data_IF_626306856259
#
_entry.id   IF_626306856259
#
_cell.length_a   1.000
_cell.length_b   1.000
_cell.length_c   1.000
_cell.angle_alpha   90.00
_cell.angle_beta   90.00
_cell.angle_gamma   90.00
#
_symmetry.space_group_name_H-M   'P 1'
#
loop_
_entity.id
_entity.type
_entity.pdbx_description
1 polymer ?
#
# COMPACT_ATOMS: atom_id res chain seq x y z
N UNK A 1 29.51 -46.98 -1.92
CA UNK A 1 28.13 -46.59 -1.29
C UNK A 1 28.32 -45.19 -0.77
N UNK A 2 29.53 -45.11 -0.23
CA UNK A 2 29.70 -43.55 0.41
C UNK A 2 29.73 -42.39 0.21
N UNK A 3 29.76 -42.89 -1.62
CA UNK A 3 29.98 -41.33 -2.30
C UNK A 3 28.39 -40.56 -2.84
N UNK A 4 27.47 -41.82 -2.48
CA UNK A 4 26.15 -41.39 -3.44
C UNK A 4 25.37 -40.45 -2.63
N UNK A 5 25.51 -40.71 -0.73
CA UNK A 5 24.87 -39.93 0.08
C UNK A 5 24.94 -38.90 0.20
N UNK A 6 26.59 -38.29 -0.08
CA UNK A 6 27.23 -36.82 0.50
C UNK A 6 25.94 -35.85 -1.02
N UNK A 7 26.28 -36.46 -2.10
CA UNK A 7 25.43 -35.68 -3.02
C UNK A 7 23.91 -35.04 -2.83
N UNK A 8 23.11 -36.16 -2.07
CA UNK A 8 22.12 -35.93 -2.07
C UNK A 8 21.51 -34.88 -1.09
N UNK A 9 22.56 -34.73 0.13
CA UNK A 9 21.96 -33.63 0.85
C UNK A 9 22.33 -32.16 0.73
N UNK A 10 23.71 -32.15 -0.55
CA UNK A 10 23.68 -30.90 -1.30
C UNK A 10 23.05 -30.48 -2.29
N UNK A 11 22.13 -31.18 -2.96
CA UNK A 11 20.88 -30.90 -3.90
C UNK A 11 20.26 -30.72 -3.37
N UNK A 12 19.97 -30.77 -2.31
CA UNK A 12 18.67 -30.12 -1.52
C UNK A 12 18.59 -28.53 -0.67
N UNK A 13 20.26 -29.12 -0.51
CA UNK A 13 20.50 -26.77 0.09
C UNK A 13 20.72 -26.26 -1.30
N UNK A 14 20.63 -26.32 -1.99
CA UNK A 14 20.76 -24.90 -3.08
C UNK A 14 19.79 -24.66 -3.98
N UNK A 15 18.29 -25.20 -3.48
CA UNK A 15 17.41 -23.91 -4.30
C UNK A 15 16.19 -23.64 -3.13
N UNK A 16 17.31 -23.17 -2.04
CA UNK A 16 16.63 -21.77 -1.15
C UNK A 16 17.30 -20.47 -1.23
N UNK A 17 18.11 -20.61 -1.53
CA UNK A 17 19.07 -18.95 -2.05
C UNK A 17 18.34 -18.70 -2.52
N UNK A 18 16.71 -18.29 -3.17
CA UNK A 18 16.19 -17.28 -3.35
C UNK A 18 15.21 -16.80 -2.70
N UNK A 19 15.58 -16.27 -1.18
CA UNK A 19 14.44 -14.92 -0.84
C UNK A 19 14.68 -15.15 0.33
N UNK A 20 15.95 -14.34 1.10
CA UNK A 20 15.98 -13.53 1.50
C UNK A 20 14.92 -12.31 2.15
N UNK A 21 14.04 -12.64 2.07
CA UNK A 21 12.84 -10.96 2.17
C UNK A 21 12.80 -10.97 3.45
N UNK A 22 13.05 -9.94 3.79
CA UNK A 22 12.96 -9.25 5.36
C UNK A 22 11.41 -9.90 5.61
N UNK A 23 11.86 -10.83 6.23
CA UNK A 23 9.95 -11.07 6.38
C UNK A 23 9.86 -11.25 7.88
N UNK A 24 8.80 -10.24 8.10
CA UNK A 24 8.18 -9.58 8.96
C UNK A 24 7.23 -11.41 10.00
N UNK A 25 7.66 -11.60 11.00
CA UNK A 25 6.89 -12.76 11.59
C UNK A 25 5.27 -12.92 10.74
N UNK A 26 5.40 -14.09 10.48
CA UNK A 26 4.16 -14.55 9.94
C UNK A 26 2.99 -15.29 10.52
N UNK A 27 3.42 -14.86 12.27
CA UNK A 27 2.17 -15.61 13.08
C UNK A 27 1.88 -14.46 13.70
N UNK A 28 1.11 -14.04 14.59
CA UNK A 28 -0.01 -13.07 15.28
C UNK A 28 0.95 -12.71 16.53
N UNK A 29 1.44 -14.09 17.22
CA UNK A 29 1.66 -13.85 18.86
C UNK A 29 3.40 -13.56 18.54
N UNK A 30 3.72 -12.63 19.83
CA UNK A 30 5.18 -12.23 20.16
C UNK A 30 5.83 -13.60 20.57
N UNK A 31 4.66 -14.70 21.34
CA UNK A 31 5.70 -15.46 21.83
C UNK A 31 6.00 -16.66 20.31
N UNK A 32 6.45 -17.59 20.68
CA UNK A 32 6.74 -18.77 19.80
C UNK A 32 5.50 -19.63 19.85
N UNK A 33 4.53 -19.62 18.62
CA UNK A 33 3.67 -20.50 18.39
C UNK A 33 3.60 -21.99 18.82
N UNK A 34 2.86 -23.11 18.90
CA UNK A 34 2.60 -24.52 19.02
C UNK A 34 3.30 -25.17 17.82
N UNK A 35 4.54 -25.69 18.43
CA UNK A 35 4.63 -26.81 17.08
C UNK A 35 5.37 -28.10 17.63
N UNK A 36 5.09 -28.99 16.52
CA UNK A 36 5.05 -30.10 16.49
C UNK A 36 6.11 -30.61 15.75
N UNK A 37 7.59 -31.90 16.09
CA UNK A 37 8.24 -31.83 15.63
C UNK A 37 8.61 -33.56 16.14
N UNK A 38 9.44 -34.35 15.01
CA UNK A 38 9.57 -35.64 14.65
C UNK A 38 11.03 -35.40 14.31
N UNK A 39 12.06 -36.60 15.72
CA UNK A 39 12.77 -36.85 15.94
C UNK A 39 13.75 -37.86 15.67
N UNK A 40 15.25 -37.59 15.16
CA UNK A 40 15.97 -39.04 14.82
C UNK A 40 16.89 -38.54 16.53
N UNK A 41 16.67 -39.59 17.37
CA UNK A 41 17.67 -39.40 18.77
C UNK A 41 18.85 -40.61 18.74
N UNK A 42 19.94 -40.25 19.62
CA UNK A 42 21.22 -41.27 19.94
C UNK A 42 21.12 -41.18 21.09
N UNK A 43 21.30 -42.13 21.67
CA UNK A 43 21.60 -41.86 23.37
C UNK A 43 23.08 -42.72 23.73
N UNK A 44 23.74 -41.93 24.22
CA UNK A 44 25.22 -42.47 23.78
C UNK A 44 25.60 -42.49 25.77
N UNK A 45 25.60 -43.75 26.23
CA UNK A 45 26.03 -44.28 27.36
C UNK A 45 27.27 -44.43 27.40
N UNK A 46 28.09 -44.88 26.56
CA UNK A 46 29.77 -45.60 26.55
C UNK A 46 30.68 -44.44 26.83
N UNK A 47 30.13 -42.82 26.27
CA UNK A 47 31.21 -41.95 26.23
C UNK A 47 30.95 -40.90 27.88
N UNK A 48 30.53 -40.99 28.32
CA UNK A 48 30.13 -40.40 29.81
C UNK A 48 31.07 -41.62 31.17
N UNK A 49 30.91 -43.01 30.56
CA UNK A 49 31.66 -43.62 31.52
C UNK A 49 33.07 -43.66 31.29
N UNK A 50 33.36 -43.62 30.23
CA UNK A 50 34.52 -43.56 29.79
C UNK A 50 35.76 -42.22 30.41
N UNK A 51 34.67 -40.87 30.47
CA UNK A 51 35.42 -40.00 31.15
C UNK A 51 35.40 -39.92 32.74
N UNK A 52 34.68 -40.56 33.11
CA UNK A 52 34.45 -40.65 34.72
C UNK A 52 35.19 -41.78 35.60
N UNK A 53 35.83 -42.63 34.20
CA UNK A 53 37.00 -43.81 34.59
C UNK A 53 37.80 -43.34 34.52
N UNK A 54 38.66 -42.96 35.25
CA UNK A 54 40.29 -41.90 35.81
C UNK A 54 41.08 -43.40 35.03
N UNK A 55 40.98 -44.34 35.20
CA UNK A 55 41.79 -45.36 34.83
C UNK A 55 42.34 -45.73 33.33
N UNK A 56 41.76 -45.04 32.47
CA UNK A 56 41.86 -45.08 30.99
C UNK A 56 41.72 -43.85 30.37
N UNK A 57 43.68 -44.45 29.87
CA UNK A 57 44.23 -43.15 29.04
C UNK A 57 44.04 -42.43 28.01
N UNK A 58 42.73 -43.42 27.41
CA UNK A 58 41.95 -42.57 26.23
C UNK A 58 41.02 -42.49 26.25
N UNK A 59 40.43 -41.12 26.36
CA UNK A 59 39.04 -40.71 26.43
C UNK A 59 38.16 -40.87 24.82
N UNK A 60 37.79 -42.11 24.43
CA UNK A 60 36.87 -42.16 23.37
C UNK A 60 35.59 -41.84 23.73
N UNK A 61 35.01 -41.02 22.39
CA UNK A 61 33.53 -40.97 21.82
C UNK A 61 32.91 -42.28 21.56
N UNK A 62 31.67 -42.64 21.67
CA UNK A 62 31.21 -43.48 21.31
C UNK A 62 31.04 -43.25 19.64
N UNK A 63 31.05 -43.99 19.00
CA UNK A 63 30.61 -44.58 17.56
C UNK A 63 28.83 -44.30 17.64
N UNK A 64 28.60 -43.77 16.39
CA UNK A 64 27.06 -44.06 16.14
C UNK A 64 26.76 -44.83 16.22
N UNK A 65 26.96 -46.01 15.37
CA UNK A 65 26.29 -47.23 15.52
C UNK A 65 26.15 -47.78 16.92
N UNK A 66 27.23 -47.41 17.94
CA UNK A 66 27.34 -48.08 19.53
C UNK A 66 26.21 -47.44 20.47
N UNK A 67 25.58 -46.08 19.90
CA UNK A 67 24.73 -45.51 20.17
C UNK A 67 23.49 -45.92 20.36
N UNK A 68 22.67 -46.31 21.81
CA UNK A 68 21.19 -46.13 21.17
C UNK A 68 20.44 -45.75 20.50
N UNK A 69 19.64 -45.80 19.58
CA UNK A 69 18.97 -45.31 18.51
C UNK A 69 17.53 -45.25 18.57
N UNK A 70 17.17 -43.90 18.54
CA UNK A 70 15.66 -43.94 18.70
C UNK A 70 14.87 -43.21 17.90
N UNK A 71 13.37 -42.68 17.58
CA UNK A 71 12.36 -41.86 16.96
C UNK A 71 11.77 -41.13 18.29
N UNK A 72 11.20 -39.85 18.57
CA UNK A 72 10.90 -39.10 19.27
C UNK A 72 10.07 -38.06 18.58
N UNK A 73 8.80 -37.92 19.03
CA UNK A 73 7.69 -36.76 18.78
C UNK A 73 7.99 -35.83 19.84
N UNK A 74 7.95 -34.70 19.48
CA UNK A 74 8.17 -33.36 20.40
C UNK A 74 6.67 -32.07 20.65
N UNK A 75 6.56 -31.65 20.96
CA UNK A 75 5.62 -30.41 21.06
C UNK A 75 6.58 -29.05 22.05
N UNK A 76 6.36 -28.20 21.30
CA UNK A 76 7.10 -26.74 21.71
C UNK A 76 6.13 -25.49 21.65
N UNK A 77 6.04 -24.91 22.97
CA UNK A 77 5.16 -23.60 22.89
C UNK A 77 6.02 -22.39 23.86
N UNK A 78 5.95 -21.49 22.87
CA UNK A 78 6.61 -20.06 23.70
C UNK A 78 6.08 -19.89 24.79
N UNK A 79 6.44 -19.79 25.75
CA UNK A 79 5.62 -19.14 27.68
C UNK A 79 6.07 -17.70 27.13
N UNK A 80 6.79 -17.27 27.17
CA UNK A 80 6.91 -15.53 26.92
C UNK A 80 8.33 -15.55 25.25
N UNK A 81 9.09 -14.35 25.71
CA UNK A 81 9.41 -14.34 23.95
C UNK A 81 11.46 -14.84 23.75
N UNK A 82 11.30 -15.23 24.98
CA UNK A 82 12.38 -16.14 25.37
C UNK A 82 12.81 -17.36 25.66
N UNK A 83 11.36 -18.13 26.34
CA UNK A 83 11.49 -18.67 27.25
C UNK A 83 9.79 -19.79 26.48
N UNK A 84 10.87 -21.12 26.00
CA UNK A 84 9.66 -22.20 25.33
C UNK A 84 9.76 -23.45 26.41
N UNK A 85 8.33 -23.72 26.69
CA UNK A 85 8.32 -25.21 27.29
C UNK A 85 8.17 -25.86 25.86
N UNK A 86 8.71 -27.38 26.35
CA UNK A 86 9.15 -28.49 25.18
C UNK A 86 8.24 -29.71 25.99
N UNK A 87 7.85 -30.57 25.58
CA UNK A 87 7.95 -31.49 25.59
C UNK A 87 8.32 -32.58 24.77
N UNK A 88 8.58 -34.14 25.27
CA UNK A 88 9.22 -34.75 23.97
C UNK A 88 8.45 -36.75 24.70
N UNK A 89 8.20 -37.18 23.77
CA UNK A 89 7.93 -38.63 23.83
C UNK A 89 9.20 -39.47 22.87
N UNK A 90 9.69 -39.87 23.52
CA UNK A 90 10.85 -40.63 23.31
C UNK A 90 10.51 -42.55 22.89
N UNK A 91 11.29 -43.05 22.30
CA UNK A 91 11.20 -44.66 22.05
C UNK A 91 12.58 -44.94 21.14
N UNK A 92 13.44 -45.08 22.65
CA UNK A 92 14.99 -45.52 22.44
C UNK A 92 14.74 -47.04 22.33
N UNK A 93 15.82 -47.61 21.34
CA UNK A 93 15.96 -49.04 21.20
C UNK A 93 17.72 -49.14 21.63
N UNK A 94 17.87 -49.78 22.71
CA UNK A 94 19.10 -49.88 23.87
C UNK A 94 19.13 -50.85 24.10
N UNK A 95 20.33 -52.06 24.76
CA UNK A 95 20.23 -52.65 25.27
C UNK A 95 20.70 -52.48 26.33
N UNK A 96 19.33 -51.94 28.04
CA UNK A 96 19.49 -51.44 29.12
C UNK A 96 20.19 -52.80 30.23
N UNK A 97 19.78 -54.00 29.85
CA UNK A 97 20.16 -55.00 30.58
C UNK A 97 21.62 -55.55 30.89
N UNK A 98 22.91 -55.30 29.29
CA UNK A 98 24.00 -55.06 29.07
C UNK A 98 24.85 -54.46 30.41
N UNK A 99 24.39 -53.23 29.94
CA UNK A 99 24.96 -52.34 30.56
C UNK A 99 24.96 -52.01 32.25
N UNK A 100 23.46 -51.90 32.13
CA UNK A 100 22.87 -51.32 33.80
C UNK A 100 22.70 -52.80 34.35
N UNK A 101 22.38 -54.27 33.97
CA UNK A 101 22.23 -55.27 34.75
C UNK A 101 23.08 -56.08 34.48
N UNK A 102 24.24 -56.34 34.24
CA UNK A 102 25.50 -57.11 33.59
C UNK A 102 25.31 -58.18 33.28
N UNK A 103 23.99 -58.63 32.58
CA UNK A 103 23.58 -59.81 31.97
C UNK A 103 23.52 -59.68 30.45
N UNK A 104 24.31 -60.50 29.88
CA UNK A 104 25.21 -60.92 28.28
C UNK A 104 23.64 -61.15 27.79
N UNK A 105 23.20 -60.12 26.88
CA UNK A 105 22.39 -60.20 26.17
C UNK A 105 22.31 -60.06 24.67
N UNK A 106 21.52 -60.93 23.75
CA UNK A 106 21.54 -60.18 22.29
C UNK A 106 20.43 -59.41 21.78
N UNK A 107 19.78 -58.81 22.55
CA UNK A 107 18.38 -58.59 23.19
C UNK A 107 17.82 -57.04 22.77
N UNK A 108 17.67 -55.91 21.63
CA UNK A 108 17.17 -54.81 22.04
C UNK A 108 16.26 -54.53 22.67
N UNK A 109 16.42 -53.66 24.11
CA UNK A 109 14.77 -53.64 24.53
C UNK A 109 14.55 -51.89 24.27
N UNK A 110 13.41 -51.78 24.63
CA UNK A 110 12.48 -50.21 24.38
C UNK A 110 12.61 -49.52 25.08
N UNK A 111 13.19 -48.38 25.31
CA UNK A 111 12.94 -47.37 26.43
C UNK A 111 11.85 -46.50 25.93
N UNK A 112 10.66 -46.45 26.98
CA UNK A 112 9.75 -45.28 26.02
C UNK A 112 9.80 -44.43 27.21
N UNK A 113 10.10 -43.06 26.96
CA UNK A 113 10.31 -41.74 27.83
C UNK A 113 9.61 -40.41 27.40
N UNK A 114 8.91 -39.76 28.34
CA UNK A 114 8.34 -38.77 28.27
C UNK A 114 9.13 -37.57 29.43
N UNK A 115 9.39 -36.32 28.65
CA UNK A 115 10.48 -35.16 29.10
C UNK A 115 9.88 -33.93 28.79
N UNK A 116 9.28 -33.42 29.83
CA UNK A 116 9.12 -32.01 29.76
C UNK A 116 10.52 -31.23 30.05
N UNK A 117 10.40 -29.80 29.23
CA UNK A 117 11.40 -29.10 29.17
C UNK A 117 11.43 -28.11 29.45
N UNK A 118 11.88 -26.77 29.51
CA UNK A 118 12.21 -25.29 29.51
C UNK A 118 13.22 -25.19 28.67
N UNK A 119 12.95 -24.30 28.00
CA UNK A 119 14.26 -23.87 26.88
C UNK A 119 14.20 -22.43 26.66
N UNK A 120 15.74 -22.01 27.05
CA UNK A 120 15.72 -20.52 26.85
C UNK A 120 16.53 -20.15 25.88
N UNK A 121 15.87 -19.50 24.89
CA UNK A 121 16.09 -18.95 23.83
C UNK A 121 15.81 -17.25 23.57
N UNK A 122 18.03 -17.15 23.37
CA UNK A 122 17.62 -15.72 23.89
C UNK A 122 17.52 -14.27 22.35
N UNK A 123 17.65 -15.59 20.92
CA UNK A 123 17.23 -14.91 20.47
C UNK A 123 15.74 -14.80 19.48
N UNK A 124 15.03 -14.21 18.71
CA UNK A 124 13.88 -13.99 18.44
C UNK A 124 13.60 -15.31 16.85
N UNK A 125 12.51 -16.00 17.12
CA UNK A 125 12.70 -17.07 15.71
C UNK A 125 12.51 -16.36 14.40
N UNK A 126 12.57 -14.99 14.24
CA UNK A 126 12.53 -14.82 12.57
C UNK A 126 13.78 -14.76 12.08
N UNK A 127 15.18 -15.07 12.86
CA UNK A 127 16.26 -15.07 12.75
C UNK A 127 16.48 -16.58 11.93
N UNK A 128 17.37 -17.06 11.04
CA UNK A 128 17.97 -18.52 10.08
C UNK A 128 18.28 -19.26 11.35
N UNK A 129 19.19 -18.38 12.26
CA UNK A 129 20.13 -19.29 13.50
C UNK A 129 19.26 -19.12 14.80
N UNK A 130 18.74 -19.63 15.42
CA UNK A 130 17.94 -19.82 17.52
C UNK A 130 18.86 -20.66 17.97
N UNK A 131 20.19 -20.14 18.57
CA UNK A 131 20.65 -21.26 19.95
C UNK A 131 19.87 -21.14 20.86
N UNK A 132 19.69 -21.95 21.58
CA UNK A 132 18.69 -22.00 22.83
C UNK A 132 19.45 -23.08 23.94
N UNK A 133 19.48 -22.87 25.27
CA UNK A 133 19.62 -23.96 26.65
C UNK A 133 18.50 -24.83 27.02
N UNK A 134 18.45 -25.82 26.96
CA UNK A 134 17.40 -26.98 27.73
C UNK A 134 18.01 -27.11 29.51
N UNK A 135 16.39 -27.04 30.21
CA UNK A 135 16.51 -27.80 31.05
C UNK A 135 15.51 -28.12 31.70
N UNK A 136 15.59 -29.90 32.20
CA UNK A 136 14.33 -30.32 32.33
C UNK A 136 13.95 -31.32 33.20
N UNK A 137 12.96 -32.03 33.09
CA UNK A 137 13.04 -33.74 34.23
C UNK A 137 12.12 -34.63 33.31
N UNK A 138 13.04 -35.52 33.31
CA UNK A 138 12.14 -36.82 32.25
C UNK A 138 12.17 -37.88 32.99
N UNK A 139 11.39 -39.14 32.78
CA UNK A 139 10.90 -40.47 33.16
C UNK A 139 10.54 -41.11 31.68
N UNK A 140 11.15 -42.55 32.30
CA UNK A 140 10.44 -43.64 31.44
C UNK A 140 11.31 -44.96 31.93
N UNK A 141 10.07 -45.96 31.09
CA UNK A 141 10.29 -47.72 30.97
C UNK A 141 10.92 -47.69 30.85
N UNK A 142 12.13 -48.61 31.22
CA UNK A 142 12.83 -49.37 30.79
C UNK A 142 13.19 -50.61 31.36
N UNK A 143 12.58 -51.77 30.29
CA UNK A 143 12.37 -53.00 30.42
C UNK A 143 11.70 -53.17 31.70
N UNK A 144 10.51 -53.33 31.59
CA UNK A 144 9.56 -52.96 32.99
C UNK A 144 9.92 -51.87 34.14
N UNK A 145 11.38 -51.48 34.30
CA UNK A 145 11.68 -50.58 35.09
C UNK A 145 11.52 -49.58 35.15
N UNK A 146 10.93 -48.77 36.42
CA UNK A 146 10.78 -46.98 35.61
C UNK A 146 12.30 -46.39 36.20
N UNK A 147 12.62 -45.82 35.56
CA UNK A 147 14.08 -44.55 35.73
C UNK A 147 13.59 -42.77 35.54
N UNK A 148 14.25 -42.33 35.85
CA UNK A 148 14.19 -41.12 36.03
C UNK A 148 15.49 -40.26 35.75
N UNK A 149 15.36 -39.06 34.77
CA UNK A 149 16.55 -37.95 34.43
C UNK A 149 16.57 -36.55 34.63
N UNK A 150 17.29 -35.45 34.84
CA UNK A 150 17.51 -34.46 34.68
C UNK A 150 18.42 -34.44 33.58
N UNK A 151 17.81 -34.12 32.34
CA UNK A 151 18.29 -33.47 31.02
C UNK A 151 18.53 -31.75 31.25
N UNK A 152 19.98 -31.74 30.90
CA UNK A 152 20.84 -30.11 30.58
C UNK A 152 21.37 -30.36 29.36
N UNK A 153 21.31 -29.00 28.62
CA UNK A 153 22.21 -28.75 27.53
C UNK A 153 21.53 -27.91 26.75
N UNK A 154 21.89 -28.56 25.18
CA UNK A 154 21.53 -26.81 24.44
C UNK A 154 21.09 -27.13 23.23
N UNK A 155 20.65 -26.15 22.44
CA UNK A 155 20.30 -26.98 20.72
C UNK A 155 20.65 -25.60 19.82
N UNK A 156 20.06 -25.54 18.61
CA UNK A 156 20.54 -24.77 17.53
C UNK A 156 18.87 -25.40 16.44
N UNK A 157 18.74 -23.95 16.76
CA UNK A 157 16.76 -23.89 15.85
C UNK A 157 17.46 -23.37 14.29
N UNK A 158 16.82 -23.88 13.49
CA UNK A 158 17.56 -23.25 12.04
C UNK A 158 16.14 -23.13 11.58
N UNK A 159 15.75 -21.94 11.19
CA UNK A 159 14.71 -21.61 10.45
C UNK A 159 14.33 -21.50 9.02
N UNK A 160 13.41 -21.66 8.13
CA UNK A 160 13.48 -21.94 7.07
C UNK A 160 12.45 -20.71 6.30
N UNK A 161 11.14 -20.96 6.45
CA UNK A 161 9.89 -20.35 6.53
C UNK A 161 9.60 -19.76 7.15
N UNK A 162 9.26 -19.30 8.70
CA UNK A 162 8.82 -19.43 9.89
C UNK A 162 8.06 -20.08 10.41
N UNK A 163 7.24 -21.35 9.44
CA UNK A 163 6.87 -22.50 9.62
C UNK A 163 7.24 -23.75 10.01
N UNK A 164 8.76 -24.06 9.26
CA UNK A 164 9.31 -25.11 9.18
C UNK A 164 10.76 -24.64 9.87
N UNK A 165 11.30 -25.61 11.28
CA UNK A 165 12.50 -25.25 11.84
C UNK A 165 12.61 -26.90 11.94
N UNK A 166 14.42 -27.17 11.37
CA UNK A 166 15.36 -27.80 11.88
C UNK A 166 15.78 -27.62 13.44
N UNK A 167 15.66 -28.79 14.18
CA UNK A 167 16.18 -28.79 15.50
C UNK A 167 17.40 -29.81 15.81
N UNK A 168 18.23 -29.20 16.12
CA UNK A 168 19.58 -30.30 16.24
C UNK A 168 19.52 -30.00 17.87
N UNK A 169 19.56 -30.97 18.84
CA UNK A 169 19.99 -31.20 19.97
C UNK A 169 20.94 -31.58 21.36
N UNK A 170 21.68 -31.22 21.86
CA UNK A 170 22.87 -32.47 22.52
C UNK A 170 22.17 -31.81 24.06
N UNK A 171 22.29 -33.24 24.67
CA UNK A 171 21.97 -32.91 26.61
C UNK A 171 22.65 -33.87 27.11
N UNK A 172 23.39 -33.58 28.01
CA UNK A 172 23.66 -34.23 29.53
C UNK A 172 22.39 -34.81 30.33
N UNK A 173 22.13 -36.39 30.43
CA UNK A 173 21.17 -36.45 31.24
C UNK A 173 21.40 -37.32 31.98
N UNK A 174 21.64 -36.44 33.70
CA UNK A 174 21.93 -36.91 34.82
C UNK A 174 20.82 -37.72 35.20
N UNK A 175 21.23 -38.88 35.50
CA UNK A 175 20.02 -40.19 35.93
C UNK A 175 20.03 -39.99 37.89
N UNK A 176 18.79 -39.77 37.82
CA UNK A 176 18.28 -39.81 39.37
C UNK A 176 18.37 -41.36 39.85
N UNK A 177 17.66 -42.50 38.65
CA UNK A 177 17.70 -43.86 39.17
C UNK A 177 18.46 -44.56 38.74
N UNK A 178 19.89 -44.59 38.93
CA UNK A 178 20.98 -45.15 38.97
C UNK A 178 21.21 -46.49 38.68
N UNK A 179 20.34 -47.09 39.44
CA UNK A 179 19.93 -48.70 39.22
C UNK A 179 18.97 -49.05 37.84
N UNK A 180 18.90 -48.41 37.29
CA UNK A 180 17.41 -48.42 35.92
C UNK A 180 18.62 -47.86 34.84
N UNK A 181 18.83 -46.51 35.02
CA UNK A 181 19.50 -45.91 33.98
C UNK A 181 20.88 -45.11 34.21
N UNK A 182 21.57 -45.29 33.31
CA UNK A 182 23.06 -44.53 33.54
C UNK A 182 23.19 -43.34 33.09
N UNK A 183 24.11 -42.65 33.34
CA UNK A 183 23.93 -41.01 32.93
C UNK A 183 24.56 -40.96 31.09
N UNK A 184 23.75 -40.97 30.66
CA UNK A 184 24.45 -40.74 29.14
C UNK A 184 24.54 -39.58 28.32
N UNK A 185 24.79 -38.93 27.56
CA UNK A 185 24.48 -38.54 26.03
C UNK A 185 23.29 -38.42 25.37
N UNK A 186 22.45 -36.97 25.17
CA UNK A 186 21.53 -37.70 24.33
C UNK A 186 21.62 -36.76 23.19
N UNK A 187 21.76 -36.68 21.61
CA UNK A 187 21.65 -35.90 20.33
C UNK A 187 20.11 -36.40 20.12
N UNK A 188 19.87 -35.22 19.42
CA UNK A 188 18.46 -35.11 18.81
C UNK A 188 18.70 -34.14 17.26
N UNK A 189 18.13 -35.05 16.09
CA UNK A 189 17.85 -34.15 14.97
C UNK A 189 16.59 -34.14 14.30
N UNK A 190 15.84 -32.99 14.29
CA UNK A 190 14.89 -33.35 14.23
C UNK A 190 14.11 -32.33 13.48
N UNK A 191 12.75 -32.13 12.64
CA UNK A 191 11.89 -31.24 11.70
C UNK A 191 10.71 -30.99 12.75
N UNK A 192 10.47 -29.69 13.03
CA UNK A 192 9.65 -29.64 13.30
C UNK A 192 8.63 -27.99 12.43
N UNK A 193 7.04 -28.54 12.62
CA UNK A 193 6.30 -27.84 11.91
C UNK A 193 5.29 -26.81 12.76
N UNK A 194 5.23 -25.43 13.03
CA UNK A 194 4.62 -24.72 13.60
C UNK A 194 2.86 -24.24 12.61
N UNK A 195 1.89 -24.96 13.90
CA UNK A 195 0.43 -24.48 13.55
C UNK A 195 -0.62 -23.79 14.49
N UNK A 196 0.27 -22.58 14.66
CA UNK A 196 -0.42 -21.55 15.21
C UNK A 196 -1.19 -20.63 14.57
N UNK A 197 -1.91 -19.61 14.58
CA UNK A 197 -2.60 -18.94 13.85
C UNK A 197 -1.91 -17.94 13.38
N UNK A 198 -2.34 -18.02 11.53
CA UNK A 198 -1.41 -17.05 11.16
C UNK A 198 -2.22 -15.90 10.88
N UNK A 199 -1.18 -14.78 10.89
CA UNK A 199 -1.75 -13.26 10.84
C UNK A 199 -2.71 -13.37 9.93
N UNK A 200 -3.88 -12.83 10.02
CA UNK A 200 -5.01 -12.06 9.30
C UNK A 200 -3.80 -11.66 7.79
N UNK A 201 -4.16 -11.87 6.33
CA UNK A 201 -3.82 -11.19 5.22
C UNK A 201 -4.55 -10.15 5.76
N UNK A 202 -3.93 -8.69 6.02
CA UNK A 202 -4.92 -7.37 5.61
C UNK A 202 -5.08 -7.29 3.95
N UNK A 203 -6.11 -7.36 3.69
CA UNK A 203 -6.35 -7.29 1.94
C UNK A 203 -6.62 -5.87 2.28
N UNK A 204 -5.86 -4.94 1.47
CA UNK A 204 -6.20 -3.80 1.04
C UNK A 204 -7.17 -3.43 0.82
N UNK A 205 -8.51 -2.40 1.27
CA UNK A 205 -9.68 -2.10 0.42
C UNK A 205 -9.42 -1.64 -0.48
N UNK A 206 -10.49 -2.37 -1.68
CA UNK A 206 -10.43 -2.02 -3.16
C UNK A 206 -10.17 -0.56 -3.02
N UNK A 207 -9.51 -0.22 -3.78
CA UNK A 207 -9.12 1.50 -4.65
C UNK A 207 -10.47 2.24 -4.77
N UNK A 208 -10.84 3.04 -4.40
CA UNK A 208 -12.80 4.06 -4.51
C UNK A 208 -12.70 4.13 -6.23
N UNK A 209 -13.96 3.45 -6.59
CA UNK A 209 -14.10 3.68 -8.06
C UNK A 209 -13.31 5.29 -8.86
N UNK A 210 -12.66 5.29 -10.43
CA UNK A 210 -12.19 6.74 -10.22
C UNK A 210 -13.31 7.73 -10.22
N UNK A 211 -13.48 8.59 -9.95
CA UNK A 211 -13.63 9.58 -10.24
C UNK A 211 -14.25 10.32 -11.69
N UNK A 212 -15.70 10.14 -12.00
CA UNK A 212 -15.66 9.74 -13.68
C UNK A 212 -15.19 11.62 -14.19
N UNK A 213 -14.76 11.88 -14.93
CA UNK A 213 -14.65 13.07 -15.98
C UNK A 213 -14.27 12.82 -16.98
N UNK A 214 -15.20 12.97 -17.86
CA UNK A 214 -15.47 12.59 -19.29
C UNK A 214 -14.90 13.88 -20.73
N UNK A 215 -14.57 14.52 -20.40
CA UNK A 215 -14.04 15.49 -21.25
C UNK A 215 -12.57 15.48 -20.77
N UNK A 216 -12.00 15.54 -19.14
CA UNK A 216 -11.07 15.75 -18.57
C UNK A 216 -10.56 17.05 -18.52
N UNK A 217 -11.10 17.86 -18.36
CA UNK A 217 -10.72 19.75 -17.97
C UNK A 217 -10.65 19.62 -16.47
N UNK A 218 -10.67 18.69 -15.86
CA UNK A 218 -10.14 18.64 -14.32
C UNK A 218 -11.28 19.02 -13.32
N UNK A 219 -12.83 19.26 -13.85
CA UNK A 219 -13.90 18.82 -12.75
C UNK A 219 -14.92 17.95 -12.92
N UNK A 220 -14.67 17.23 -12.13
CA UNK A 220 -15.78 16.01 -11.80
C UNK A 220 -16.50 15.97 -12.21
N UNK A 221 -17.38 15.18 -13.37
CA UNK A 221 -19.11 15.27 -13.91
C UNK A 221 -19.72 15.22 -13.13
N UNK A 222 -20.22 14.93 -11.70
CA UNK A 222 -20.85 15.50 -10.72
C UNK A 222 -21.18 16.58 -10.27
N UNK A 223 -19.91 17.62 -10.52
CA UNK A 223 -19.85 19.16 -10.24
C UNK A 223 -19.60 20.05 -11.83
N UNK A 224 -19.39 19.28 -12.65
CA UNK A 224 -19.37 19.36 -14.28
C UNK A 224 -21.14 20.15 -14.64
N UNK A 225 -21.05 21.17 -15.21
CA UNK A 225 -22.57 21.71 -16.07
C UNK A 225 -21.98 21.66 -17.25
N UNK A 226 -21.12 20.65 -18.04
CA UNK A 226 -20.66 21.05 -19.65
C UNK A 226 -19.86 19.66 -19.34
N UNK A 227 -19.93 18.10 -18.94
CA UNK A 227 -19.34 17.49 -18.72
C UNK A 227 -19.31 16.45 -20.07
N UNK A 228 -19.55 16.71 -21.37
CA UNK A 228 -18.98 16.46 -22.36
C UNK A 228 -18.18 17.40 -23.29
N UNK A 229 -17.99 18.19 -23.10
CA UNK A 229 -16.80 19.29 -23.51
C UNK A 229 -16.19 20.31 -22.41
N UNK A 230 -14.66 20.39 -22.60
CA UNK A 230 -14.08 20.72 -21.93
C UNK A 230 -14.22 22.42 -21.44
N UNK A 231 -14.56 22.60 -19.96
CA UNK A 231 -14.68 24.30 -19.81
C UNK A 231 -13.26 24.74 -18.69
N UNK A 232 -13.93 25.87 -18.32
CA UNK A 232 -13.44 26.74 -17.07
C UNK A 232 -13.66 26.19 -15.81
N UNK A 233 -13.07 25.30 -14.89
CA UNK A 233 -13.25 25.38 -13.52
C UNK A 233 -13.95 26.55 -12.78
N UNK A 234 -13.59 27.77 -13.28
CA UNK A 234 -14.32 29.09 -12.64
C UNK A 234 -15.60 29.23 -13.07
N UNK A 235 -15.82 28.46 -14.12
CA UNK A 235 -17.61 28.25 -14.88
C UNK A 235 -18.51 26.81 -14.78
N UNK A 236 -17.60 26.05 -13.75
CA UNK A 236 -17.83 24.98 -13.32
C UNK A 236 -17.54 24.06 -14.54
N UNK A 237 -17.02 23.74 -15.75
CA UNK A 237 -16.24 23.05 -16.81
C UNK A 237 -17.42 23.78 -17.89
N UNK A 238 -17.82 24.35 -17.80
CA UNK A 238 -18.23 24.86 -19.45
C UNK A 238 -17.33 25.98 -20.14
N UNK A 239 -17.05 25.54 -21.26
CA UNK A 239 -16.57 27.06 -22.21
C UNK A 239 -16.84 28.29 -21.95
N UNK A 240 -15.93 29.60 -22.27
CA UNK A 240 -16.55 30.82 -22.63
C UNK A 240 -15.44 30.97 -23.85
N UNK A 241 -15.58 31.21 -24.71
CA UNK A 241 -15.43 31.11 -26.35
C UNK A 241 -14.96 32.90 -26.30
N UNK A 242 -15.86 33.70 -26.03
CA UNK A 242 -15.40 35.23 -25.87
C UNK A 242 -14.72 35.42 -25.12
N UNK A 243 -14.60 35.61 -24.01
CA UNK A 243 -13.72 35.41 -22.74
C UNK A 243 -14.32 36.83 -22.06
N UNK A 244 -15.47 36.76 -21.87
CA UNK A 244 -16.33 38.11 -21.58
C UNK A 244 -16.56 37.50 -19.82
N UNK A 245 -16.35 36.01 -19.10
CA UNK A 245 -16.74 35.36 -18.28
C UNK A 245 -18.16 35.20 -17.83
N UNK A 246 -18.76 34.80 -18.62
CA UNK A 246 -20.25 33.99 -18.84
C UNK A 246 -19.84 32.48 -19.54
N UNK A 247 -20.34 31.30 -19.05
CA UNK A 247 -20.22 30.63 -19.79
C UNK A 247 -20.64 30.27 -21.35
N UNK A 248 -20.28 29.83 -22.57
CA UNK A 248 -21.38 30.12 -23.97
C UNK A 248 -22.47 29.40 -23.37
N UNK A 249 -23.16 28.27 -22.13
CA UNK A 249 -24.47 28.13 -22.17
C UNK A 249 -25.37 29.08 -21.13
N UNK A 250 -24.79 30.07 -20.65
CA UNK A 250 -25.51 31.23 -19.82
C UNK A 250 -25.74 32.29 -20.77
N UNK A 251 -24.61 32.39 -21.52
CA UNK A 251 -24.42 33.81 -22.78
C UNK A 251 -25.59 33.67 -24.11
N UNK A 252 -26.01 34.48 -24.58
CA UNK A 252 -27.05 34.84 -25.44
C UNK A 252 -25.83 35.12 -27.01
N UNK A 253 -24.70 35.51 -26.65
CA UNK A 253 -23.91 35.95 -27.39
C UNK A 253 -22.47 35.49 -27.30
N UNK A 254 -22.60 34.44 -27.68
CA UNK A 254 -21.21 33.53 -27.35
C UNK A 254 -20.14 33.76 -27.86
N UNK A 255 -20.00 34.73 -29.11
CA UNK A 255 -19.17 34.61 -30.07
C UNK A 255 -18.16 36.14 -29.89
N UNK A 256 -19.32 36.87 -28.63
CA UNK A 256 -19.09 38.42 -28.80
C UNK A 256 -18.82 39.33 -27.52
N UNK A 257 -17.98 38.90 -27.04
CA UNK A 257 -17.95 39.98 -25.44
C UNK A 257 -19.13 40.86 -24.88
N UNK A 258 -19.54 40.35 -23.98
CA UNK A 258 -20.63 41.42 -23.58
C UNK A 258 -20.72 41.53 -22.19
N UNK A 259 -21.77 41.80 -21.48
CA UNK A 259 -21.88 42.22 -19.66
C UNK A 259 -23.11 41.38 -19.37
N UNK A 260 -22.81 40.73 -18.33
CA UNK A 260 -23.80 40.05 -17.42
C UNK A 260 -25.25 40.84 -17.31
N UNK A 261 -25.34 42.12 -17.59
CA UNK A 261 -26.75 43.04 -17.36
C UNK A 261 -27.68 42.72 -18.77
N UNK A 262 -26.49 42.24 -19.90
CA UNK A 262 -27.31 41.75 -21.41
C UNK A 262 -26.94 40.31 -21.70
N UNK A 263 -26.98 39.62 -20.63
CA UNK A 263 -26.48 38.01 -21.01
C UNK A 263 -25.60 38.01 -21.59
N UNK A 264 -24.54 38.55 -21.91
CA UNK A 264 -23.06 37.99 -22.74
C UNK A 264 -23.19 38.94 -23.97
N UNK A 265 -24.06 39.74 -23.87
CA UNK A 265 -23.97 40.61 -25.03
C UNK A 265 -23.35 41.72 -25.35
N UNK A 266 -23.21 42.55 -26.01
CA UNK A 266 -22.71 44.27 -25.83
C UNK A 266 -23.82 44.43 -25.75
N UNK A 267 -23.67 46.21 -25.19
CA UNK A 267 -24.13 47.05 -25.25
C UNK A 267 -25.33 47.38 -26.10
N UNK A 268 -26.47 47.20 -26.13
CA UNK A 268 -27.31 47.63 -27.67
C UNK A 268 -27.13 48.91 -27.73
N UNK A 269 -26.20 49.51 -29.12
CA UNK A 269 -26.40 50.23 -29.77
C UNK A 269 -27.24 50.33 -31.10
N UNK A 270 -28.60 50.54 -31.38
CA UNK A 270 -29.65 49.92 -32.40
C UNK A 270 -29.43 50.87 -33.82
N UNK A 271 -28.81 51.84 -33.87
CA UNK A 271 -28.67 52.81 -35.00
C UNK A 271 -27.34 52.87 -35.50
N UNK A 272 -26.52 52.03 -34.49
CA UNK A 272 -24.64 52.40 -35.34
C UNK A 272 -24.31 53.45 -34.82
N UNK A 273 -24.73 54.44 -33.92
CA UNK A 273 -24.02 55.66 -34.20
C UNK A 273 -23.03 56.21 -33.50
N UNK A 274 -22.48 54.77 -32.17
CA UNK A 274 -21.65 55.15 -30.90
C UNK A 274 -21.89 55.40 -29.69
N UNK A 275 -23.14 55.71 -29.74
CA UNK A 275 -23.92 56.19 -28.37
C UNK A 275 -24.78 54.88 -28.32
N UNK A 276 -24.79 54.19 -26.90
CA UNK A 276 -25.96 53.17 -26.29
C UNK A 276 -27.31 53.64 -26.65
N UNK A 277 -28.39 52.93 -27.03
CA UNK A 277 -29.39 53.24 -26.85
C UNK A 277 -30.00 53.41 -25.12
N UNK A 278 -29.45 53.21 -24.04
CA UNK A 278 -30.00 53.75 -23.18
C UNK A 278 -29.30 55.39 -22.64
N UNK A 279 -28.49 55.77 -23.49
CA UNK A 279 -27.59 57.05 -23.23
C UNK A 279 -28.04 58.01 -24.84
N UNK A 280 -28.50 57.09 -25.87
CA UNK A 280 -29.24 57.41 -26.62
C UNK A 280 -30.46 58.45 -27.05
N UNK A 281 -31.06 60.15 -26.82
CA UNK A 281 -32.15 60.13 -27.34
C UNK A 281 -32.92 59.49 -28.70
N UNK A 282 -32.28 59.37 -29.33
CA UNK A 282 -32.48 59.10 -31.10
C UNK A 282 -32.28 57.87 -31.31
N UNK A 283 -32.99 56.96 -30.16
CA UNK A 283 -32.08 55.01 -30.63
C UNK A 283 -31.93 54.46 -32.26
N UNK A 284 -32.98 54.79 -33.06
CA UNK A 284 -33.16 54.46 -34.13
C UNK A 284 -32.64 55.64 -35.36
N UNK A 285 -32.05 56.20 -35.11
CA UNK A 285 -31.91 57.69 -35.84
C UNK A 285 -30.16 58.32 -35.44
N UNK A 286 -29.40 57.46 -36.53
CA UNK A 286 -28.25 58.15 -36.09
C UNK A 286 -27.72 59.40 -35.67
N UNK A 287 -27.50 59.97 -34.47
CA UNK A 287 -26.81 61.41 -34.52
C UNK A 287 -25.48 61.47 -34.04
N UNK A 288 -25.21 62.66 -33.53
CA UNK A 288 -23.28 63.06 -32.96
C UNK A 288 -23.47 62.86 -31.06
N UNK A 289 -22.97 62.57 -30.84
CA UNK A 289 -22.26 62.98 -29.29
C UNK A 289 -22.82 64.19 -28.43
N UNK A 290 -22.74 65.59 -29.59
CA UNK A 290 -23.48 66.95 -29.28
C UNK A 290 -24.76 67.11 -28.81
N UNK A 291 -25.12 65.80 -29.63
CA UNK A 291 -27.16 66.36 -29.42
C UNK A 291 -27.15 64.91 -28.70
N UNK A 292 -26.45 63.96 -28.17
CA UNK A 292 -27.14 62.87 -27.06
C UNK A 292 -27.48 61.71 -28.38
N UNK A 293 -27.16 61.90 -29.47
CA UNK A 293 -27.41 60.41 -30.72
C UNK A 293 -28.70 61.47 -31.54
N UNK A 294 -29.06 62.34 -30.82
CA UNK A 294 -29.31 62.92 -32.04
C UNK A 294 -29.24 63.34 -33.26
N UNK A 295 -29.84 63.51 -34.75
CA UNK A 295 -29.02 64.32 -35.91
C UNK A 295 -29.45 65.52 -35.44
N UNK A 296 -27.97 66.56 -36.17
CA UNK A 296 -28.17 67.95 -36.25
C UNK A 296 -29.44 68.71 -36.23
N UNK A 297 -30.21 69.16 -35.44
CA UNK A 297 -31.11 70.12 -35.80
C UNK A 297 -31.60 70.78 -36.95
N UNK A 298 -32.80 70.53 -37.97
CA UNK A 298 -33.08 71.34 -38.98
C UNK A 298 -34.52 72.11 -38.82
N UNK A 299 -34.47 73.58 -38.38
CA UNK A 299 -35.59 74.02 -37.51
C UNK A 299 -36.87 74.00 -38.83
N UNK A 300 -36.13 74.53 -39.87
CA UNK A 300 -37.27 74.27 -41.27
C UNK A 300 -37.33 73.81 -42.21
N UNK A 301 -36.88 72.25 -42.31
CA UNK A 301 -36.74 71.20 -42.79
C UNK A 301 -36.41 71.18 -43.87
N UNK A 302 -35.29 72.27 -44.51
CA UNK A 302 -34.91 72.21 -46.00
C UNK A 302 -33.48 70.92 -46.38
N UNK A 303 -33.22 70.44 -45.54
CA UNK A 303 -32.42 69.39 -45.60
C UNK A 303 -30.72 70.09 -45.12
N UNK A 304 -30.98 71.19 -44.87
CA UNK A 304 -29.32 71.68 -44.57
C UNK A 304 -29.73 71.77 -42.78
N UNK A 305 -28.87 71.32 -42.40
CA UNK A 305 -28.94 71.33 -40.40
C UNK A 305 -28.64 73.08 -39.88
N UNK A 306 -28.85 73.71 -39.23
CA UNK A 306 -28.73 74.50 -38.62
C UNK A 306 -27.84 74.97 -38.22
N UNK A 307 -26.43 74.12 -38.28
CA UNK A 307 -25.35 74.73 -38.13
C UNK A 307 -24.62 75.02 -38.99
N UNK A 308 -25.11 74.39 -40.50
CA UNK A 308 -24.97 74.68 -41.87
C UNK A 308 -26.04 76.12 -42.76
N UNK A 309 -27.01 76.18 -41.80
CA UNK A 309 -28.10 76.67 -42.58
C UNK A 309 -27.99 78.30 -42.02
N UNK A 310 -27.69 79.45 -43.49
CA UNK A 310 -27.75 80.53 -42.71
C UNK A 310 -28.77 81.41 -42.59
N UNK A 311 -30.26 80.59 -42.89
CA UNK A 311 -31.53 81.19 -42.90
C UNK A 311 -32.20 79.99 -42.03
N UNK A 312 -32.15 79.61 -40.93
CA UNK A 312 -32.22 78.12 -40.28
C UNK A 312 -34.06 78.57 -39.75
N UNK A 313 -34.43 79.80 -40.13
CA UNK A 313 -36.38 79.67 -39.85
C UNK A 313 -36.96 79.73 -41.28
N UNK A 314 -36.39 79.68 -42.11
CA UNK A 314 -36.85 79.92 -44.10
C UNK A 314 -36.04 78.72 -44.85
N UNK A 315 -36.98 77.82 -45.64
CA UNK A 315 -36.54 76.86 -46.02
C UNK A 315 -36.02 77.43 -47.69
N UNK A 316 -34.70 76.98 -47.68
CA UNK A 316 -34.42 77.06 -48.96
C UNK A 316 -33.37 76.24 -49.62
N UNK A 317 -33.00 76.00 -50.83
CA UNK A 317 -32.00 75.01 -51.26
C UNK A 317 -30.64 74.76 -50.86
N UNK A 318 -30.05 73.45 -50.55
CA UNK A 318 -28.63 73.48 -49.92
C UNK A 318 -27.67 74.58 -51.24
N UNK A 319 -27.99 74.19 -52.47
CA UNK A 319 -27.08 75.29 -53.46
C UNK A 319 -27.02 76.66 -52.85
N UNK A 320 -27.85 77.33 -51.92
CA UNK A 320 -28.02 78.85 -51.32
C UNK A 320 -27.72 78.58 -50.01
N UNK A 321 -27.23 77.43 -49.48
CA UNK A 321 -27.00 77.49 -47.95
C UNK A 321 -28.08 77.72 -46.97
N UNK A 322 -29.25 77.08 -47.07
CA UNK A 322 -30.45 77.14 -46.66
C UNK A 322 -31.82 78.21 -46.75
N UNK A 323 -30.83 79.69 -47.49
CA UNK A 323 -31.93 80.43 -47.74
C UNK A 323 -32.48 80.32 -48.93
N UNK A 324 -34.06 80.92 -48.87
CA UNK A 324 -34.76 80.90 -50.24
C UNK A 324 -34.12 81.90 -50.89
N UNK A 325 -34.10 81.40 -52.32
CA UNK A 325 -33.54 82.20 -53.66
C UNK A 325 -34.90 82.75 -53.64
N UNK A 326 -34.31 84.23 -54.30
CA UNK A 326 -35.47 85.51 -55.13
C UNK A 326 -35.89 84.91 -56.38
N UNK A 327 -37.12 84.91 -56.31
CA UNK A 327 -37.03 84.64 -57.86
C UNK A 327 -36.78 85.72 -58.83
N UNK A 328 -36.55 85.29 -60.28
CA UNK A 328 -36.28 86.26 -60.64
C UNK A 328 -37.22 87.41 -61.12
N UNK A 329 -38.14 87.00 -61.45
CA UNK A 329 -39.29 88.36 -61.43
C UNK A 329 -39.53 88.99 -60.21
N UNK A 330 -38.80 88.47 -59.36
CA UNK A 330 -39.15 89.23 -58.15
C UNK A 330 -37.81 90.31 -57.67
N UNK A 331 -36.57 90.05 -58.00
CA UNK A 331 -35.18 90.55 -58.93
C UNK A 331 -35.15 91.89 -59.66
N UNK A 332 -35.91 91.45 -60.73
CA UNK A 332 -36.41 92.43 -61.95
C UNK A 332 -37.55 93.07 -61.61
N UNK A 333 -38.75 93.16 -60.42
CA UNK A 333 -39.32 94.31 -59.41
C UNK A 333 -38.90 94.90 -59.11
N UNK A 334 -37.98 94.32 -57.81
CA UNK A 334 -36.94 95.20 -57.21
C UNK A 334 -35.89 96.27 -58.11
N UNK A 335 -35.35 95.75 -59.04
CA UNK A 335 -34.78 96.91 -59.69
C UNK A 335 -34.81 97.55 -60.72
N UNK A 336 -36.58 97.44 -60.87
CA UNK A 336 -37.05 98.67 -61.79
C UNK A 336 -37.81 99.21 -60.79
N UNK A 337 -37.94 99.12 -59.02
CA UNK A 337 -38.24 100.42 -58.62
C UNK A 337 -37.31 100.79 -57.66
N UNK A 338 -36.21 100.39 -57.91
CA UNK A 338 -34.96 101.19 -57.11
C UNK A 338 -34.40 101.85 -58.19
N UNK A 339 -34.91 102.10 -59.41
CA UNK A 339 -34.54 103.40 -60.88
C UNK A 339 -35.12 104.35 -60.36
#
# INVERSE_FOLDING_TARGET
MKQKIALAITMMALTIGATAQNSKSRFASETKPALFGIHYVAADFITPETFKNQSVSARNFAKLKDMGQGLSLSYWKGLTPTIDFSTRVNAIFYDYAADVRMEATDKKEIGLELEPSLNFRPIKDNNLFAPFLTAGVGGGYYTGKFGSYAPLGGGLQLNFNSVSYLLVQMQYRFALTKDVLKDHLFYSLGFAQNFGPEKPKVVAPPPPPPVADRDGDGVPDADDKCPDTPGLASLQGCPDRDGDGIADVDDKCPDVAGIAKYQGCPIPDTDGDGINDEEDKCPTVKGVARYQGCPIPDTDGDGVNDEEDKCPTRPGPASNQGCPVIAKEVIEKVNMAAK
#
